data_IF_247617032209
#
_entry.id   IF_247617032209
#
_cell.length_a   1.000
_cell.length_b   1.000
_cell.length_c   1.000
_cell.angle_alpha   90.00
_cell.angle_beta   90.00
_cell.angle_gamma   90.00
#
_symmetry.space_group_name_H-M   'P 1'
#
loop_
_entity.id
_entity.type
_entity.pdbx_description
1 polymer ?
#
# COMPACT_ATOMS: atom_id res chain seq x y z
N UNK A 1 -1.23 -30.81 -3.76
CA UNK A 1 -1.22 -31.30 -5.25
C UNK A 1 -2.04 -30.36 -6.06
N UNK A 2 -1.36 -29.42 -6.94
CA UNK A 2 -1.98 -28.74 -7.84
C UNK A 2 -2.08 -29.06 -9.15
N UNK A 3 -3.57 -29.95 -8.99
CA UNK A 3 -3.56 -30.67 -10.66
C UNK A 3 -4.11 -29.46 -11.58
N UNK A 4 -3.53 -29.58 -12.56
CA UNK A 4 -4.16 -28.66 -13.65
C UNK A 4 -5.21 -29.63 -14.48
N UNK A 5 -6.14 -28.42 -14.80
CA UNK A 5 -7.67 -28.68 -15.24
C UNK A 5 -7.87 -29.41 -16.71
N UNK A 6 -7.92 -30.53 -17.48
CA UNK A 6 -8.15 -31.07 -18.52
C UNK A 6 -9.35 -30.70 -19.14
N UNK A 7 -10.28 -29.37 -18.93
CA UNK A 7 -11.54 -29.30 -20.03
C UNK A 7 -11.35 -28.15 -20.91
N UNK A 8 -11.76 -28.31 -21.88
CA UNK A 8 -11.75 -27.44 -23.38
C UNK A 8 -12.59 -26.16 -22.62
N UNK A 9 -12.17 -25.51 -22.43
CA UNK A 9 -12.51 -23.42 -22.25
C UNK A 9 -11.91 -22.77 -20.89
N UNK A 10 -11.38 -23.94 -20.21
CA UNK A 10 -10.41 -23.86 -18.74
C UNK A 10 -10.26 -21.70 -18.54
N UNK A 11 -10.36 -21.37 -17.61
CA UNK A 11 -10.19 -19.81 -17.21
C UNK A 11 -9.55 -20.08 -15.97
N UNK A 12 -8.46 -19.80 -16.19
CA UNK A 12 -7.26 -19.36 -15.16
C UNK A 12 -6.89 -17.78 -14.82
N UNK A 13 -7.63 -17.34 -13.81
CA UNK A 13 -7.57 -16.01 -13.21
C UNK A 13 -6.18 -16.20 -12.97
N UNK A 14 -5.80 -14.99 -12.58
CA UNK A 14 -4.93 -14.60 -12.06
C UNK A 14 -3.33 -15.30 -12.14
N UNK A 15 -3.29 -15.24 -13.48
CA UNK A 15 -1.99 -15.31 -14.44
C UNK A 15 -0.99 -14.16 -14.99
N UNK A 16 -1.53 -13.19 -13.79
CA UNK A 16 -1.36 -11.72 -14.25
C UNK A 16 0.14 -11.54 -13.71
N UNK A 17 1.14 -10.16 -14.46
CA UNK A 17 2.36 -9.81 -13.90
C UNK A 17 2.11 -9.21 -11.99
N UNK A 18 2.55 -9.39 -11.20
CA UNK A 18 2.27 -9.35 -9.93
C UNK A 18 1.50 -8.08 -9.61
N UNK A 19 1.87 -7.05 -10.29
CA UNK A 19 1.17 -5.49 -10.09
C UNK A 19 0.14 -5.55 -10.92
N UNK A 20 -0.39 -6.35 -11.61
CA UNK A 20 -1.63 -6.10 -12.93
C UNK A 20 -2.93 -6.34 -12.00
N UNK A 21 -3.43 -5.13 -11.58
CA UNK A 21 -5.08 -5.35 -10.74
C UNK A 21 -6.31 -5.08 -11.38
N UNK A 22 -6.57 -5.67 -12.65
CA UNK A 22 -7.84 -5.08 -13.55
C UNK A 22 -8.11 -6.50 -13.68
N UNK A 23 -9.50 -6.54 -13.75
CA UNK A 23 -10.49 -7.57 -14.12
C UNK A 23 -10.57 -7.60 -15.53
N UNK A 24 -10.15 -6.52 -16.26
CA UNK A 24 -10.42 -6.48 -17.65
C UNK A 24 -9.38 -7.02 -18.64
N UNK A 25 -8.14 -7.50 -17.58
CA UNK A 25 -6.81 -7.93 -18.26
C UNK A 25 -7.01 -9.17 -18.40
N UNK A 26 -7.47 -9.58 -19.84
CA UNK A 26 -7.74 -11.33 -19.81
C UNK A 26 -6.62 -12.24 -19.81
N UNK A 27 -5.89 -11.95 -19.19
CA UNK A 27 -3.99 -12.89 -18.60
C UNK A 27 -3.04 -12.95 -19.58
N UNK A 28 -2.04 -13.31 -18.63
CA UNK A 28 -0.51 -12.51 -20.04
C UNK A 28 -0.10 -14.08 -19.63
N UNK A 29 -0.55 -15.15 -20.48
CA UNK A 29 -0.18 -16.35 -20.73
C UNK A 29 -0.97 -17.41 -19.86
N UNK A 30 -1.58 -18.75 -20.66
CA UNK A 30 -0.99 -19.03 -22.12
C UNK A 30 -2.35 -19.96 -22.53
N UNK A 31 -3.50 -18.87 -22.87
CA UNK A 31 -3.51 -18.56 -24.47
C UNK A 31 -2.46 -18.03 -25.43
N UNK A 32 -2.37 -19.00 -26.43
CA UNK A 32 -1.77 -17.87 -27.69
C UNK A 32 -2.47 -16.80 -27.75
N UNK A 33 -2.41 -16.00 -27.59
CA UNK A 33 -2.76 -14.88 -27.88
C UNK A 33 -2.61 -14.69 -29.04
N UNK A 34 -3.23 -14.41 -29.87
CA UNK A 34 -3.36 -14.73 -31.85
C UNK A 34 -2.15 -13.72 -32.16
N UNK A 35 -1.91 -12.58 -31.18
CA UNK A 35 -0.75 -11.22 -31.28
C UNK A 35 0.27 -11.38 -30.19
N UNK A 36 0.96 -12.36 -29.09
CA UNK A 36 2.22 -12.10 -28.59
C UNK A 36 2.12 -12.86 -27.14
N UNK A 37 3.20 -12.75 -26.64
CA UNK A 37 3.25 -12.92 -25.43
C UNK A 37 3.08 -12.20 -24.15
N UNK A 38 2.41 -10.86 -24.11
CA UNK A 38 1.77 -10.12 -23.52
C UNK A 38 0.64 -8.88 -23.60
N UNK A 39 -0.48 -8.69 -23.47
CA UNK A 39 -1.59 -7.64 -23.77
C UNK A 39 -1.20 -6.23 -23.91
N UNK A 40 -2.16 -5.48 -24.74
CA UNK A 40 -1.93 -4.23 -25.22
C UNK A 40 -1.82 -3.34 -23.88
N UNK A 41 -2.54 -3.84 -23.14
CA UNK A 41 -3.22 -3.29 -21.47
C UNK A 41 -1.35 -3.30 -20.62
N UNK A 42 -0.81 -4.28 -20.96
CA UNK A 42 0.66 -4.60 -20.06
C UNK A 42 1.36 -3.59 -21.24
N UNK A 43 1.66 -3.89 -22.59
CA UNK A 43 2.54 -2.92 -23.08
C UNK A 43 2.18 -1.79 -22.51
N UNK A 44 1.21 -0.86 -23.11
CA UNK A 44 0.64 0.61 -22.29
C UNK A 44 0.81 0.91 -21.07
N UNK A 45 0.75 0.04 -20.26
CA UNK A 45 1.52 0.27 -19.52
C UNK A 45 3.12 0.82 -18.88
N UNK A 46 3.55 -0.29 -19.70
CA UNK A 46 5.42 -0.41 -19.69
C UNK A 46 5.99 0.87 -20.60
N UNK A 47 4.97 1.57 -21.46
CA UNK A 47 5.01 2.88 -22.13
C UNK A 47 5.32 3.74 -21.24
N UNK A 48 4.13 3.72 -20.50
CA UNK A 48 3.73 5.19 -19.36
C UNK A 48 4.86 5.10 -18.51
N UNK A 49 5.25 3.72 -17.95
CA UNK A 49 6.07 3.39 -17.35
C UNK A 49 7.63 4.07 -17.42
N UNK A 50 8.12 3.88 -18.54
CA UNK A 50 8.95 4.60 -19.94
C UNK A 50 9.05 6.37 -19.66
N UNK A 51 8.00 6.95 -19.73
CA UNK A 51 7.50 7.98 -19.79
C UNK A 51 7.26 8.82 -18.45
N UNK A 52 7.31 8.08 -17.69
CA UNK A 52 7.69 8.67 -16.56
C UNK A 52 8.88 8.84 -15.86
N UNK A 53 9.56 7.60 -16.18
CA UNK A 53 10.91 7.56 -15.85
C UNK A 53 11.95 8.59 -16.66
N UNK A 54 11.56 8.69 -18.04
CA UNK A 54 11.95 10.49 -19.02
C UNK A 54 11.73 11.79 -17.64
N UNK A 55 10.56 11.48 -17.60
CA UNK A 55 9.96 13.08 -16.60
C UNK A 55 10.30 12.96 -15.24
N UNK A 56 10.79 12.37 -14.48
CA UNK A 56 11.37 12.05 -13.25
C UNK A 56 12.77 12.41 -13.23
N UNK A 57 13.44 11.98 -14.57
CA UNK A 57 15.15 11.96 -14.61
C UNK A 57 15.36 13.77 -14.21
N UNK A 58 15.17 14.92 -14.72
CA UNK A 58 15.46 15.95 -14.04
C UNK A 58 15.51 16.07 -12.63
N UNK A 59 14.90 15.82 -12.04
CA UNK A 59 14.30 16.19 -11.03
C UNK A 59 14.77 15.11 -9.93
N UNK A 60 15.34 13.79 -10.50
CA UNK A 60 15.88 12.60 -9.88
C UNK A 60 17.92 13.42 -9.49
N UNK A 61 17.79 13.91 -10.65
CA UNK A 61 19.50 14.14 -10.67
C UNK A 61 19.23 15.55 -9.93
N UNK A 62 18.54 16.20 -10.04
CA UNK A 62 18.26 17.40 -9.26
C UNK A 62 18.89 17.12 -7.33
N UNK A 63 18.18 15.73 -6.91
CA UNK A 63 18.42 15.15 -6.00
C UNK A 63 19.29 14.65 -5.56
N UNK A 64 20.42 13.62 -6.70
CA UNK A 64 21.66 13.43 -6.59
C UNK A 64 22.86 14.42 -6.49
N UNK A 65 22.44 15.96 -6.76
CA UNK A 65 23.00 16.47 -6.93
C UNK A 65 22.76 17.86 -5.53
N UNK A 66 22.27 17.09 -4.71
CA UNK A 66 21.68 17.85 -3.56
C UNK A 66 20.96 19.15 -3.42
N UNK A 67 20.48 19.76 -4.73
CA UNK A 67 19.79 20.81 -4.91
C UNK A 67 18.60 21.20 -4.26
N UNK A 68 17.65 19.90 -3.61
CA UNK A 68 16.65 19.50 -3.42
C UNK A 68 16.74 19.34 -1.88
N UNK A 69 16.13 20.26 -1.32
CA UNK A 69 16.02 19.67 0.76
C UNK A 69 14.78 19.31 0.85
N UNK A 70 14.87 17.89 0.89
CA UNK A 70 13.42 17.34 2.19
C UNK A 70 13.43 17.64 2.89
N UNK A 71 12.77 18.31 3.77
CA UNK A 71 12.61 18.10 5.05
C UNK A 71 11.63 19.27 5.49
N UNK A 72 10.55 19.02 5.67
CA UNK A 72 9.18 19.68 6.34
C UNK A 72 9.24 18.61 7.78
N UNK A 73 10.40 18.73 9.16
CA UNK A 73 9.88 18.65 10.09
C UNK A 73 10.83 17.90 11.00
N UNK A 74 11.47 17.51 11.37
CA UNK A 74 11.37 16.87 13.13
C UNK A 74 13.07 16.18 13.23
N UNK A 75 13.61 16.28 12.03
CA UNK A 75 15.22 16.18 12.76
C UNK A 75 15.69 17.46 13.35
N UNK A 76 16.77 16.50 14.24
CA UNK A 76 17.13 17.91 15.14
C UNK A 76 18.19 18.72 13.81
N UNK A 77 18.47 19.96 14.53
CA UNK A 77 19.15 20.75 13.43
C UNK A 77 21.10 19.93 13.53
N UNK A 78 21.17 19.04 12.76
CA UNK A 78 22.40 19.04 12.12
C UNK A 78 23.49 20.34 12.17
N UNK A 79 24.06 20.51 12.77
CA UNK A 79 25.66 21.59 12.29
C UNK A 79 25.55 21.99 10.78
N UNK A 80 24.99 23.29 10.25
CA UNK A 80 24.58 23.44 9.36
C UNK A 80 26.15 23.74 8.62
N UNK A 81 26.17 22.67 7.59
CA UNK A 81 27.38 21.93 6.77
C UNK A 81 28.17 20.33 6.71
N UNK A 82 27.35 19.99 7.84
CA UNK A 82 27.73 18.42 7.80
C UNK A 82 27.61 17.76 7.00
N UNK A 83 26.55 18.16 6.00
CA UNK A 83 26.06 17.20 5.23
C UNK A 83 27.32 16.79 3.83
N UNK A 84 27.39 16.32 3.18
CA UNK A 84 28.19 15.82 2.17
C UNK A 84 26.99 16.74 0.88
N UNK A 85 27.80 17.82 -0.12
CA UNK A 85 27.07 17.90 -0.85
C UNK A 85 26.18 17.55 -1.55
N UNK A 86 26.40 16.13 -2.67
CA UNK A 86 25.66 15.39 -3.09
C UNK A 86 25.18 13.88 -2.46
N UNK A 87 24.40 13.92 -3.05
CA UNK A 87 23.14 12.12 -2.14
C UNK A 87 24.27 11.02 -2.93
N UNK A 88 24.76 10.62 -2.31
CA UNK A 88 25.56 9.46 -2.89
C UNK A 88 25.02 8.35 -3.46
N UNK A 89 23.85 8.30 -2.17
CA UNK A 89 22.92 6.84 -2.35
C UNK A 89 21.46 7.56 -3.32
N UNK A 90 21.20 8.55 -4.07
CA UNK A 90 20.81 9.13 -5.26
C UNK A 90 21.62 8.65 -6.27
N UNK A 91 22.76 9.27 -6.26
CA UNK A 91 23.88 8.98 -7.64
C UNK A 91 23.64 7.62 -7.54
N UNK A 92 23.84 6.79 -6.93
CA UNK A 92 24.25 5.69 -7.51
C UNK A 92 22.97 4.21 -7.55
N UNK A 93 21.79 4.92 -7.03
CA UNK A 93 20.75 4.54 -7.48
C UNK A 93 20.12 5.22 -9.25
N UNK A 94 20.43 6.47 -8.87
CA UNK A 94 20.25 6.88 -10.76
C UNK A 94 21.10 6.18 -11.85
N UNK A 95 22.38 5.99 -11.43
CA UNK A 95 23.27 5.08 -12.31
C UNK A 95 22.86 4.04 -12.72
N UNK A 96 22.37 3.20 -11.42
CA UNK A 96 21.97 2.03 -11.48
C UNK A 96 20.59 1.39 -12.53
N UNK A 97 19.79 2.75 -12.46
CA UNK A 97 18.53 3.10 -13.44
C UNK A 97 18.88 3.11 -15.13
N UNK A 98 20.04 3.77 -15.24
CA UNK A 98 20.82 4.58 -16.55
C UNK A 98 21.48 2.87 -17.11
N UNK A 99 22.15 2.56 -16.60
CA UNK A 99 22.91 1.09 -16.68
C UNK A 99 21.85 -0.21 -17.23
N UNK A 100 20.88 0.09 -16.17
CA UNK A 100 19.88 -1.16 -16.37
C UNK A 100 19.00 -1.39 -18.08
N UNK A 101 18.73 -0.14 -17.79
CA UNK A 101 18.08 0.56 -19.14
C UNK A 101 18.52 0.20 -20.28
N UNK A 102 19.95 1.20 -20.05
CA UNK A 102 20.95 0.82 -21.65
C UNK A 102 21.39 -0.55 -21.99
N UNK A 103 21.21 -1.19 -21.03
CA UNK A 103 21.42 -2.63 -21.43
C UNK A 103 20.50 -3.62 -21.76
N UNK A 104 19.17 -3.20 -21.62
CA UNK A 104 18.29 -3.10 -22.00
C UNK A 104 18.31 -2.84 -23.13
N UNK A 105 18.62 -1.61 -23.69
CA UNK A 105 18.25 -0.85 -24.57
C UNK A 105 19.65 -1.95 -25.90
N UNK A 106 20.85 -2.01 -25.52
CA UNK A 106 21.47 -2.86 -26.29
C UNK A 106 20.95 -4.44 -26.62
N UNK A 107 20.52 -5.14 -26.01
CA UNK A 107 20.22 -6.18 -25.98
C UNK A 107 18.74 -6.46 -27.56
N UNK A 108 18.10 -5.33 -26.86
CA UNK A 108 17.25 -5.49 -28.39
C UNK A 108 17.50 -4.92 -29.53
N UNK A 109 18.59 -4.59 -29.22
CA UNK A 109 19.25 -3.33 -30.40
C UNK A 109 19.89 -4.49 -31.28
N UNK A 110 20.87 -5.30 -30.80
CA UNK A 110 21.87 -6.85 -31.31
C UNK A 110 20.67 -7.64 -31.62
N UNK A 111 19.36 -8.35 -31.05
CA UNK A 111 18.65 -8.69 -30.94
C UNK A 111 17.74 -9.05 -32.66
N UNK A 112 17.52 -7.25 -32.51
CA UNK A 112 17.06 -6.53 -33.97
C UNK A 112 18.18 -6.08 -35.33
N UNK A 113 18.95 -6.48 -34.86
CA UNK A 113 20.02 -5.76 -35.64
C UNK A 113 19.57 -4.07 -36.04
N UNK A 114 19.65 -3.34 -34.80
CA UNK A 114 19.22 -1.92 -34.94
C UNK A 114 20.49 -1.34 -34.82
N UNK A 115 20.98 0.10 -34.84
CA UNK A 115 21.62 0.57 -34.39
C UNK A 115 20.90 1.72 -33.66
N UNK A 116 21.61 1.98 -31.84
CA UNK A 116 20.66 3.21 -31.16
C UNK A 116 21.99 4.37 -31.88
N UNK A 117 20.78 5.22 -32.22
CA UNK A 117 21.55 6.07 -32.97
C UNK A 117 22.11 7.30 -31.71
N UNK A 118 23.42 7.06 -31.48
CA UNK A 118 23.80 8.01 -30.74
C UNK A 118 23.79 9.90 -30.60
N UNK A 119 23.81 9.73 -29.41
CA UNK A 119 23.34 11.47 -29.16
C UNK A 119 23.99 12.69 -30.45
N UNK A 120 25.11 12.73 -30.59
CA UNK A 120 26.03 13.40 -31.22
C UNK A 120 25.42 13.69 -32.41
N UNK A 121 25.15 12.68 -33.38
CA UNK A 121 25.12 12.82 -34.36
C UNK A 121 24.26 13.59 -35.45
N UNK A 122 23.43 15.06 -34.52
CA UNK A 122 22.73 15.79 -35.21
C UNK A 122 22.98 17.33 -34.63
N UNK A 123 23.91 17.81 -33.80
CA UNK A 123 24.05 19.09 -33.61
C UNK A 123 22.92 19.86 -32.39
N UNK A 124 21.97 19.04 -32.04
CA UNK A 124 21.34 19.39 -30.96
C UNK A 124 21.57 18.84 -29.73
N UNK A 125 21.43 19.70 -28.72
CA UNK A 125 21.62 19.48 -27.40
C UNK A 125 21.06 18.37 -26.73
N UNK A 126 22.17 17.50 -26.06
CA UNK A 126 22.44 16.39 -26.02
C UNK A 126 20.90 16.31 -25.16
N UNK A 127 19.63 15.45 -25.66
CA UNK A 127 18.78 15.38 -24.48
C UNK A 127 19.43 14.60 -23.61
N UNK A 128 18.53 14.79 -22.16
CA UNK A 128 19.18 13.79 -21.18
C UNK A 128 19.28 12.25 -21.31
N UNK A 129 20.63 11.45 -21.34
CA UNK A 129 20.37 10.47 -21.58
C UNK A 129 19.59 9.06 -21.39
N UNK A 130 19.28 9.41 -19.98
CA UNK A 130 17.68 8.49 -19.45
C UNK A 130 16.11 9.16 -20.60
N UNK A 131 16.28 10.26 -20.32
CA UNK A 131 14.98 10.60 -21.40
C UNK A 131 15.12 9.77 -22.76
N UNK A 132 16.79 10.01 -23.49
CA UNK A 132 17.03 9.45 -24.78
C UNK A 132 16.68 8.24 -24.37
N UNK A 133 17.19 7.21 -23.64
CA UNK A 133 17.18 5.94 -23.98
C UNK A 133 15.42 4.99 -23.41
N UNK A 134 15.01 5.72 -22.82
CA UNK A 134 13.45 5.63 -22.50
C UNK A 134 12.11 5.85 -23.33
N UNK A 135 12.93 6.96 -23.93
CA UNK A 135 11.82 7.12 -25.70
C UNK A 135 12.39 5.96 -27.18
N UNK A 136 13.62 5.96 -26.60
CA UNK A 136 14.23 4.47 -27.77
C UNK A 136 13.57 3.54 -27.18
N UNK A 137 13.49 3.06 -26.23
CA UNK A 137 12.71 1.56 -25.81
C UNK A 137 11.57 1.71 -25.87
N UNK A 138 10.52 2.66 -25.73
CA UNK A 138 9.21 2.97 -26.04
C UNK A 138 9.14 2.48 -27.08
N UNK A 139 9.73 2.75 -28.04
CA UNK A 139 9.54 2.70 -29.63
C UNK A 139 9.78 0.53 -30.09
N UNK A 140 10.30 0.06 -28.60
CA UNK A 140 10.44 -1.35 -28.89
C UNK A 140 9.36 -2.17 -28.01
N UNK A 141 8.65 -1.76 -27.32
CA UNK A 141 7.69 -2.48 -26.81
C UNK A 141 6.92 -3.78 -27.09
N UNK A 142 6.35 -3.13 -28.29
CA UNK A 142 5.60 -3.45 -29.36
C UNK A 142 6.37 -4.99 -29.94
N UNK A 143 7.42 -4.79 -30.24
CA UNK A 143 8.55 -6.07 -30.77
C UNK A 143 8.70 -6.64 -29.64
N UNK A 144 9.05 -6.52 -28.14
CA UNK A 144 9.71 -6.99 -27.19
C UNK A 144 7.85 -8.25 -26.62
N UNK A 145 6.98 -7.49 -26.91
CA UNK A 145 5.93 -8.28 -26.83
C UNK A 145 5.49 -9.53 -27.17
N UNK A 146 6.36 -9.50 -28.25
CA UNK A 146 6.11 -10.97 -29.46
C UNK A 146 7.92 -11.55 -29.01
N UNK A 147 8.79 -10.93 -28.51
CA UNK A 147 10.11 -11.89 -28.41
C UNK A 147 10.23 -12.89 -27.60
N UNK A 148 11.15 -13.78 -27.91
CA UNK A 148 11.30 -15.07 -27.01
C UNK A 148 12.80 -14.80 -26.79
N UNK A 149 12.75 -15.19 -25.33
CA UNK A 149 14.68 -15.16 -24.84
C UNK A 149 15.20 -16.44 -25.48
N UNK A 150 16.56 -16.54 -25.19
CA UNK A 150 17.36 -17.55 -25.85
C UNK A 150 16.96 -19.00 -25.85
N UNK A 151 16.01 -18.80 -24.62
CA UNK A 151 15.62 -20.80 -24.05
C UNK A 151 14.16 -20.74 -24.60
N UNK A 152 13.71 -19.82 -25.70
CA UNK A 152 11.81 -19.81 -25.76
C UNK A 152 11.02 -19.57 -24.74
N UNK A 153 11.26 -18.96 -24.13
CA UNK A 153 10.91 -18.30 -23.09
C UNK A 153 10.38 -17.10 -23.20
N UNK A 154 8.97 -16.46 -23.08
CA UNK A 154 8.43 -15.32 -23.01
C UNK A 154 9.66 -14.06 -22.73
N UNK A 155 10.24 -12.89 -23.15
CA UNK A 155 11.23 -12.51 -23.27
C UNK A 155 10.59 -11.16 -22.72
N UNK A 156 8.87 -10.41 -22.92
CA UNK A 156 8.60 -9.67 -22.62
C UNK A 156 8.34 -9.47 -21.20
N UNK A 157 8.47 -10.76 -19.74
CA UNK A 157 7.88 -10.61 -18.48
C UNK A 157 9.08 -10.08 -18.05
N UNK A 158 10.15 -10.64 -18.47
CA UNK A 158 12.02 -10.26 -17.89
C UNK A 158 11.69 -8.49 -18.16
N UNK A 159 11.87 -8.11 -19.37
CA UNK A 159 11.84 -6.43 -19.84
C UNK A 159 10.76 -5.83 -19.14
N UNK A 160 9.78 -6.05 -18.70
CA UNK A 160 8.93 -5.45 -18.30
C UNK A 160 9.06 -5.17 -16.80
N UNK A 161 8.83 -6.03 -16.00
CA UNK A 161 9.52 -6.73 -14.88
C UNK A 161 10.48 -5.48 -14.36
N UNK A 162 11.94 -5.67 -15.40
CA UNK A 162 13.07 -4.63 -15.08
C UNK A 162 12.31 -2.74 -15.40
N UNK A 163 11.89 -2.77 -16.22
CA UNK A 163 11.31 -1.17 -16.63
C UNK A 163 10.48 -1.07 -15.45
N UNK A 164 9.28 -1.93 -14.39
CA UNK A 164 9.03 -1.01 -13.31
C UNK A 164 9.48 -1.36 -12.17
N UNK A 165 10.23 -2.12 -11.73
CA UNK A 165 11.51 -1.56 -11.06
C UNK A 165 12.11 -0.43 -10.83
N UNK A 166 12.70 -0.17 -12.16
CA UNK A 166 13.83 1.33 -12.47
C UNK A 166 12.68 2.71 -12.46
N UNK A 167 10.79 2.22 -12.74
CA UNK A 167 10.36 3.24 -12.29
C UNK A 167 9.90 3.34 -11.03
N UNK A 168 9.76 2.46 -10.19
CA UNK A 168 9.66 2.01 -8.77
C UNK A 168 11.42 3.04 -7.82
N UNK A 169 12.24 2.39 -8.42
CA UNK A 169 13.43 3.37 -7.85
C UNK A 169 13.34 4.79 -8.16
N UNK A 170 13.47 5.26 -9.15
CA UNK A 170 13.54 6.39 -10.17
C UNK A 170 12.45 7.23 -8.92
N UNK A 171 10.99 6.71 -8.65
CA UNK A 171 9.79 7.60 -7.63
C UNK A 171 10.17 7.91 -6.46
N UNK A 172 11.04 6.63 -5.78
CA UNK A 172 11.77 6.40 -4.92
C UNK A 172 12.93 7.69 -4.37
N UNK A 173 13.26 8.20 -5.68
CA UNK A 173 14.76 9.18 -5.46
C UNK A 173 14.31 10.57 -5.39
N UNK A 174 12.53 10.57 -6.35
CA UNK A 174 12.04 12.00 -6.42
C UNK A 174 11.04 12.40 -5.42
N UNK A 175 11.00 11.44 -4.58
CA UNK A 175 9.75 11.70 -3.50
C UNK A 175 10.42 11.44 -2.07
N UNK A 176 11.98 10.42 -2.31
CA UNK A 176 12.42 10.54 -1.00
C UNK A 176 12.51 9.23 -0.29
N UNK A 177 12.89 8.13 0.34
CA UNK A 177 12.27 7.23 1.57
C UNK A 177 12.15 7.87 2.11
N UNK A 178 10.70 7.87 2.14
CA UNK A 178 9.43 7.75 2.92
C UNK A 178 9.63 7.61 4.60
N UNK A 179 9.54 8.23 5.45
CA UNK A 179 9.90 7.47 7.02
C UNK A 179 9.45 6.35 7.13
N UNK A 180 10.37 5.12 7.62
CA UNK A 180 10.34 3.87 7.73
C UNK A 180 8.77 3.99 8.74
N UNK A 181 7.79 3.13 8.20
CA UNK A 181 6.85 2.89 9.25
C UNK A 181 6.78 1.74 9.88
N UNK A 182 6.68 2.02 11.07
CA UNK A 182 6.09 1.02 12.59
C UNK A 182 5.66 -0.30 11.92
N UNK A 183 6.06 -1.59 11.89
CA UNK A 183 5.56 -2.71 11.48
C UNK A 183 5.23 -3.83 12.12
N UNK A 184 5.25 -3.11 13.70
CA UNK A 184 4.69 -4.20 14.93
C UNK A 184 6.31 -4.57 15.76
N UNK A 185 6.39 -4.82 16.96
CA UNK A 185 7.20 -5.69 17.55
C UNK A 185 8.08 -6.79 16.51
N UNK A 186 9.37 -7.05 16.88
CA UNK A 186 10.40 -8.14 16.29
C UNK A 186 9.02 -9.40 16.32
N UNK A 187 9.36 -9.71 17.61
CA UNK A 187 8.95 -11.66 17.91
C UNK A 187 9.72 -12.56 17.56
N UNK A 188 10.82 -11.79 16.90
CA UNK A 188 12.33 -13.18 16.56
C UNK A 188 12.74 -13.94 17.53
N UNK A 189 12.79 -15.22 17.75
CA UNK A 189 13.10 -15.89 18.78
C UNK A 189 14.77 -15.45 18.90
N UNK A 190 15.57 -14.85 19.60
CA UNK A 190 17.03 -15.18 19.24
C UNK A 190 17.60 -16.20 20.07
N UNK A 191 18.52 -17.14 19.31
CA UNK A 191 19.43 -18.01 19.59
C UNK A 191 20.29 -17.45 20.69
N UNK A 192 19.76 -17.94 22.33
CA UNK A 192 21.01 -17.56 23.31
C UNK A 192 22.76 -17.83 22.69
N UNK A 193 23.20 -18.53 22.20
CA UNK A 193 23.99 -18.52 20.97
C UNK A 193 24.44 -16.85 20.53
N UNK A 194 23.48 -15.85 19.70
CA UNK A 194 23.84 -15.36 19.10
C UNK A 194 23.03 -13.57 19.76
N UNK A 195 23.05 -13.87 20.98
CA UNK A 195 22.63 -12.84 21.94
C UNK A 195 24.51 -11.59 21.85
N UNK A 196 24.40 -10.34 21.52
CA UNK A 196 25.27 -9.92 21.16
C UNK A 196 25.39 -9.23 22.95
N UNK A 197 25.17 -9.46 24.18
CA UNK A 197 25.44 -9.28 25.08
C UNK A 197 26.60 -10.51 25.83
N UNK A 198 26.82 -11.41 24.94
CA UNK A 198 27.76 -12.70 26.00
C UNK A 198 29.04 -11.86 26.67
N UNK A 199 29.13 -10.56 27.01
CA UNK A 199 30.54 -10.11 27.35
C UNK A 199 30.13 -9.53 28.73
N UNK A 200 29.05 -9.40 29.39
CA UNK A 200 28.53 -8.17 30.39
C UNK A 200 27.82 -9.46 31.33
N UNK A 201 28.46 -10.50 32.40
CA UNK A 201 27.94 -11.22 33.32
C UNK A 201 27.11 -12.47 33.25
N UNK A 202 27.21 -12.72 34.10
CA UNK A 202 26.65 -14.38 34.40
C UNK A 202 25.20 -14.57 34.59
N UNK A 203 24.95 -13.92 32.63
CA UNK A 203 23.38 -13.77 33.03
C UNK A 203 22.83 -14.87 31.99
N UNK A 204 21.81 -16.03 33.13
CA UNK A 204 20.95 -16.40 32.63
C UNK A 204 20.18 -16.79 31.26
N UNK A 205 20.88 -17.00 30.26
CA UNK A 205 20.32 -17.06 28.83
C UNK A 205 19.68 -18.55 28.41
N UNK A 206 19.38 -19.50 29.79
CA UNK A 206 18.97 -20.38 29.02
C UNK A 206 16.98 -20.28 28.45
N UNK A 207 16.64 -19.89 28.43
CA UNK A 207 15.28 -18.99 28.11
C UNK A 207 15.27 -18.68 26.55
N UNK A 208 15.09 -18.89 25.31
CA UNK A 208 14.64 -18.44 24.15
C UNK A 208 13.63 -16.95 24.72
N UNK A 209 14.24 -15.80 24.86
CA UNK A 209 13.28 -14.51 24.66
C UNK A 209 13.43 -14.39 23.57
N UNK A 210 11.98 -13.75 23.07
CA UNK A 210 11.40 -12.66 22.25
C UNK A 210 12.47 -11.38 21.88
N UNK A 211 13.00 -11.32 20.80
CA UNK A 211 13.82 -10.05 20.58
C UNK A 211 12.86 -8.44 21.05
N UNK A 212 13.18 -7.61 21.59
CA UNK A 212 12.42 -6.82 22.47
C UNK A 212 12.55 -5.87 21.35
N UNK A 213 13.04 -6.12 20.47
CA UNK A 213 12.95 -4.94 19.07
C UNK A 213 11.65 -4.53 18.16
N UNK A 214 11.99 -3.30 17.37
CA UNK A 214 10.71 -3.11 16.73
C UNK A 214 11.36 -3.60 15.62
N UNK A 215 10.10 -3.41 14.48
CA UNK A 215 10.12 -3.69 12.47
C UNK A 215 10.20 -2.37 12.28
N UNK A 216 10.98 -2.07 11.52
CA UNK A 216 10.72 -1.00 10.57
C UNK A 216 10.86 -1.61 9.27
N UNK A 217 9.44 -0.80 8.29
CA UNK A 217 9.75 -1.21 6.60
C UNK A 217 9.53 0.65 6.00
N UNK A 218 10.47 0.51 4.87
CA UNK A 218 10.20 1.72 4.18
C UNK A 218 8.93 2.08 3.32
N UNK A 219 8.12 2.47 2.92
CA UNK A 219 6.52 2.47 2.19
C UNK A 219 7.08 1.42 0.64
N UNK A 220 6.44 0.46 0.62
CA UNK A 220 6.43 -0.19 -1.14
C UNK A 220 8.04 -1.15 -0.75
N UNK A 221 8.52 -1.29 0.44
CA UNK A 221 9.42 -2.14 0.36
C UNK A 221 9.20 -3.77 0.47
N UNK A 222 9.13 -4.76 0.17
CA UNK A 222 8.77 -6.01 0.37
C UNK A 222 9.06 -6.33 1.85
N UNK A 223 10.02 -6.21 2.45
CA UNK A 223 10.58 -6.68 4.19
C UNK A 223 10.93 -5.11 5.06
N UNK A 224 10.59 -5.53 6.21
CA UNK A 224 10.51 -4.58 7.11
C UNK A 224 12.24 -5.12 7.64
N UNK A 225 12.75 -4.31 8.38
CA UNK A 225 14.12 -4.98 9.16
C UNK A 225 13.58 -4.50 10.90
N UNK A 226 13.80 -5.22 11.85
CA UNK A 226 13.91 -5.16 13.05
C UNK A 226 15.03 -4.38 13.75
N UNK A 227 15.51 -3.57 14.33
CA UNK A 227 16.34 -2.64 14.36
C UNK A 227 17.46 -3.00 15.47
N UNK A 228 16.79 -3.66 16.40
CA UNK A 228 17.65 -5.00 17.75
C UNK A 228 18.80 -6.09 16.81
N UNK A 229 18.02 -7.31 16.17
CA UNK A 229 18.74 -8.03 15.82
C UNK A 229 19.02 -8.43 14.29
N UNK A 230 18.57 -7.77 13.00
CA UNK A 230 18.55 -7.61 12.02
C UNK A 230 17.37 -8.57 11.43
N UNK A 231 16.67 -9.03 12.53
CA UNK A 231 15.40 -9.93 11.66
C UNK A 231 14.89 -9.25 10.41
N UNK A 232 14.81 -10.25 9.57
CA UNK A 232 13.87 -9.54 8.48
C UNK A 232 12.19 -9.91 8.41
N UNK A 233 11.13 -9.39 8.06
CA UNK A 233 9.89 -9.87 7.98
C UNK A 233 9.33 -9.15 6.37
N UNK A 234 8.45 -10.03 5.93
CA UNK A 234 7.70 -9.68 4.80
C UNK A 234 6.66 -8.55 4.93
N UNK A 235 6.78 -7.80 4.35
CA UNK A 235 5.49 -6.32 5.20
C UNK A 235 4.16 -6.48 4.96
N UNK A 236 3.90 -7.21 3.99
CA UNK A 236 2.34 -7.72 4.11
C UNK A 236 2.01 -8.56 4.85
N UNK A 237 2.69 -9.53 5.25
CA UNK A 237 2.33 -10.59 5.99
C UNK A 237 2.33 -9.75 7.36
N UNK A 238 3.40 -8.90 7.87
CA UNK A 238 2.85 -7.98 8.99
C UNK A 238 1.98 -6.78 8.94
N UNK A 239 1.59 -6.40 8.07
CA UNK A 239 0.60 -5.41 7.73
C UNK A 239 -0.73 -6.20 8.20
N UNK A 240 -0.93 -7.30 7.66
CA UNK A 240 -2.51 -8.36 8.35
C UNK A 240 -2.27 -8.64 9.68
N UNK A 241 -0.93 -8.97 10.44
CA UNK A 241 -0.62 -9.16 11.70
C UNK A 241 -1.27 -7.69 12.64
N UNK A 242 -0.68 -6.69 12.39
CA UNK A 242 -0.87 -5.39 12.50
C UNK A 242 -2.53 -4.90 12.31
N UNK A 243 -2.98 -5.34 11.43
CA UNK A 243 -4.60 -5.24 10.82
C UNK A 243 -5.62 -5.85 12.05
N UNK A 244 -4.69 -6.94 12.05
CA UNK A 244 -5.80 -7.75 13.25
C UNK A 244 -5.20 -7.36 14.52
N UNK A 245 -4.12 -7.13 15.28
CA UNK A 245 -4.02 -6.47 16.94
C UNK A 245 -4.94 -5.46 16.74
N UNK A 246 -5.05 -4.28 15.24
CA UNK A 246 -5.66 -2.97 15.51
C UNK A 246 -6.86 -3.50 15.84
N UNK A 247 -7.70 -3.97 14.84
CA UNK A 247 -9.41 -4.79 15.24
C UNK A 247 -9.48 -5.21 16.32
N UNK A 248 -9.14 -5.73 17.24
CA UNK A 248 -8.99 -5.63 18.39
C UNK A 248 -8.86 -4.85 19.53
N UNK A 249 -9.19 -3.54 19.20
CA UNK A 249 -8.77 -2.49 19.75
C UNK A 249 -9.40 -1.69 19.57
N UNK A 250 -10.07 -0.52 20.97
CA UNK A 250 -11.13 0.53 20.62
C UNK A 250 -10.71 1.88 20.49
N UNK A 251 -11.55 2.54 19.49
CA UNK A 251 -10.67 3.63 18.88
C UNK A 251 -11.62 4.73 18.84
N UNK A 252 -11.43 6.57 19.01
CA UNK A 252 -12.39 7.19 18.59
C UNK A 252 -12.71 6.92 17.70
N UNK A 253 -14.40 7.25 17.01
CA UNK A 253 -14.63 7.90 15.84
C UNK A 253 -13.45 8.50 14.60
N UNK A 254 -12.77 9.78 14.72
CA UNK A 254 -12.29 10.35 14.07
C UNK A 254 -11.10 9.85 13.74
N UNK A 255 -9.95 8.84 14.56
CA UNK A 255 -9.29 8.18 14.39
C UNK A 255 -9.16 7.20 13.56
N UNK A 256 -10.45 5.58 13.24
CA UNK A 256 -10.88 5.24 12.41
C UNK A 256 -11.25 6.21 11.44
N UNK A 257 -12.16 7.00 11.50
CA UNK A 257 -12.57 7.48 9.92
C UNK A 257 -11.54 8.38 9.19
N UNK A 258 -10.21 8.68 9.62
CA UNK A 258 -8.40 8.83 9.09
C UNK A 258 -8.15 7.66 8.66
N UNK A 259 -7.57 6.79 9.44
CA UNK A 259 -6.83 5.99 8.81
C UNK A 259 -7.74 4.93 8.07
N UNK A 260 -9.36 4.44 7.65
CA UNK A 260 -9.82 3.83 6.85
C UNK A 260 -11.05 4.06 6.12
N UNK A 261 -10.90 5.59 5.88
CA UNK A 261 -11.76 6.59 5.29
C UNK A 261 -13.06 6.16 5.49
N UNK A 262 -13.45 5.94 6.65
CA UNK A 262 -14.61 5.91 6.93
C UNK A 262 -15.69 7.07 7.77
N UNK A 263 -16.69 7.82 7.26
CA UNK A 263 -16.91 8.90 7.47
C UNK A 263 -17.62 8.91 9.39
N UNK A 264 -16.54 9.76 9.63
CA UNK A 264 -17.22 10.22 11.08
C UNK A 264 -19.04 9.90 11.64
N UNK A 265 -19.84 10.90 10.51
CA UNK A 265 -21.26 10.65 11.24
C UNK A 265 -21.57 9.26 10.43
N UNK A 266 -21.08 8.58 9.57
CA UNK A 266 -21.47 7.43 9.94
C UNK A 266 -21.23 6.58 10.53
N UNK A 267 -20.24 6.39 11.26
CA UNK A 267 -19.79 5.67 12.60
C UNK A 267 -20.50 6.15 13.65
N UNK A 268 -21.09 7.53 13.62
CA UNK A 268 -21.83 7.78 15.05
C UNK A 268 -22.88 7.99 14.36
N UNK A 269 -23.61 7.54 13.43
CA UNK A 269 -25.14 7.23 13.26
C UNK A 269 -25.06 5.26 13.28
N UNK A 270 -24.20 4.98 13.01
CA UNK A 270 -24.26 3.42 13.54
C UNK A 270 -24.27 3.22 15.32
N UNK A 271 -23.42 4.20 15.54
CA UNK A 271 -23.61 3.87 17.01
C UNK A 271 -24.73 4.56 17.94
N UNK A 272 -25.91 4.92 17.03
CA UNK A 272 -26.98 5.64 17.89
C UNK A 272 -28.28 4.80 17.10
N UNK A 273 -27.98 4.39 15.89
CA UNK A 273 -29.46 4.36 15.19
C UNK A 273 -29.72 2.11 15.74
N UNK A 274 -31.01 2.47 16.39
CA UNK A 274 -31.23 0.73 17.07
C UNK A 274 -31.71 0.01 15.22
N UNK A 275 -30.70 -0.62 15.79
CA UNK A 275 -31.59 -2.28 14.83
C UNK A 275 -32.65 -3.15 15.58
N UNK A 276 -33.69 -2.94 14.68
CA UNK A 276 -35.34 -3.39 14.49
C UNK A 276 -35.35 -4.77 15.20
N UNK A 277 -34.66 -5.86 15.15
CA UNK A 277 -34.15 -7.50 15.37
C UNK A 277 -33.97 -7.28 16.81
N UNK A 278 -32.68 -6.82 16.93
CA UNK A 278 -32.27 -6.80 18.00
C UNK A 278 -32.55 -5.69 19.51
N UNK A 279 -33.10 -4.68 19.14
CA UNK A 279 -33.36 -3.62 20.16
C UNK A 279 -32.15 -3.01 20.30
N UNK A 280 -31.01 -3.41 19.92
CA UNK A 280 -29.72 -2.57 20.33
C UNK A 280 -29.12 -1.49 19.13
N UNK A 281 -28.30 -1.27 19.35
CA UNK A 281 -27.51 0.09 18.68
C UNK A 281 -26.52 -0.95 17.66
N UNK A 282 -26.75 -0.43 16.66
CA UNK A 282 -25.87 -1.03 15.20
C UNK A 282 -24.36 -1.45 15.21
N UNK A 283 -23.70 -0.71 16.27
CA UNK A 283 -22.29 -0.41 16.52
C UNK A 283 -21.74 -0.52 17.96
N UNK A 284 -21.82 -1.47 18.66
CA UNK A 284 -21.40 -1.51 20.22
C UNK A 284 -20.57 -0.21 20.44
N UNK A 285 -20.73 0.53 21.74
CA UNK A 285 -19.75 1.72 22.20
C UNK A 285 -19.32 1.53 23.11
N UNK A 286 -18.00 1.87 23.43
CA UNK A 286 -17.31 1.58 24.16
C UNK A 286 -16.30 2.85 25.27
N UNK A 287 -16.07 3.01 26.44
CA UNK A 287 -15.35 3.80 27.18
C UNK A 287 -13.96 2.98 28.04
N UNK A 288 -13.08 4.02 28.15
CA UNK A 288 -11.83 3.61 28.70
C UNK A 288 -12.33 4.02 30.50
N UNK A 289 -12.28 3.32 31.28
CA UNK A 289 -12.13 3.83 32.50
C UNK A 289 -10.29 4.60 33.37
N UNK A 290 -10.42 5.08 34.59
CA UNK A 290 -9.39 5.52 34.79
C UNK A 290 -7.65 4.45 35.20
N UNK A 291 -8.32 3.40 35.47
CA UNK A 291 -7.36 2.46 35.35
C UNK A 291 -6.96 1.38 33.89
N UNK A 292 -7.57 2.08 33.09
CA UNK A 292 -7.37 2.19 31.36
C UNK A 292 -8.30 0.45 31.12
N UNK A 293 -9.53 -0.28 32.09
CA UNK A 293 -10.26 -1.09 31.32
C UNK A 293 -11.48 -0.60 30.63
N UNK A 294 -11.51 -1.31 29.54
CA UNK A 294 -12.67 -0.92 28.50
C UNK A 294 -13.58 -1.98 28.78
N UNK A 295 -15.28 -0.64 28.99
CA UNK A 295 -16.18 -0.81 29.43
C UNK A 295 -17.66 -0.90 28.33
N UNK A 296 -18.40 -1.74 27.95
CA UNK A 296 -19.56 -1.49 27.53
C UNK A 296 -20.09 0.00 27.90
N UNK A 297 -20.53 0.69 26.90
CA UNK A 297 -20.98 1.88 26.68
C UNK A 297 -22.09 1.88 27.31
N UNK A 298 -22.58 2.04 28.39
CA UNK A 298 -24.19 2.20 27.87
C UNK A 298 -25.16 3.99 28.59
N UNK A 299 -26.26 3.79 27.83
CA UNK A 299 -26.62 5.26 27.86
C UNK A 299 -27.03 5.84 29.40
N UNK A 300 -26.77 6.59 29.96
CA UNK A 300 -27.52 6.79 31.58
C UNK A 300 -28.94 7.51 30.99
N UNK A 301 -29.88 6.91 31.89
CA UNK A 301 -31.38 7.37 31.26
C UNK A 301 -31.78 8.10 32.35
N UNK A 302 -32.86 9.22 32.37
CA UNK A 302 -33.68 10.05 33.17
C UNK A 302 -34.99 9.28 33.41
N UNK A 303 -34.79 8.64 34.55
CA UNK A 303 -36.11 7.68 35.00
C UNK A 303 -37.09 8.39 35.21
N UNK A 304 -37.91 7.68 34.35
CA UNK A 304 -39.80 8.12 34.35
C UNK A 304 -40.59 8.21 36.13
N UNK A 305 -41.23 9.00 35.77
CA UNK A 305 -41.98 10.00 37.29
C UNK A 305 -41.13 10.72 38.20
N UNK A 306 -40.00 11.60 37.37
CA UNK A 306 -39.58 12.69 38.01
C UNK A 306 -40.22 13.60 37.77
N UNK A 307 -40.15 14.63 39.29
CA UNK A 307 -40.38 15.99 39.01
C UNK A 307 -39.95 16.89 37.88
N UNK A 308 -40.05 18.23 37.57
CA UNK A 308 -38.75 19.17 36.87
C UNK A 308 -37.86 19.22 37.78
N UNK A 309 -37.61 19.24 38.66
CA UNK A 309 -36.84 20.01 39.88
C UNK A 309 -36.00 18.47 39.57
N UNK A 310 -36.14 17.41 39.72
CA UNK A 310 -35.84 16.37 40.02
C UNK A 310 -35.21 15.84 38.73
N UNK A 311 -35.80 15.75 37.51
CA UNK A 311 -34.82 16.19 36.21
C UNK A 311 -34.26 16.56 35.60
N UNK A 312 -33.72 18.13 36.31
CA UNK A 312 -32.63 18.74 36.08
C UNK A 312 -31.81 18.75 36.64
N UNK A 313 -31.38 17.61 37.98
CA UNK A 313 -30.45 17.17 38.71
C UNK A 313 -30.02 15.63 38.37
N UNK A 314 -31.06 15.31 37.65
CA UNK A 314 -30.51 13.85 36.76
C UNK A 314 -29.69 13.95 35.95
N UNK A 315 -30.28 15.16 34.85
CA UNK A 315 -29.29 15.55 33.93
C UNK A 315 -28.19 15.93 34.03
N UNK A 316 -27.97 16.90 34.79
CA UNK A 316 -26.99 17.45 35.56
C UNK A 316 -25.80 16.17 35.78
N UNK A 317 -26.28 15.27 36.41
CA UNK A 317 -25.49 14.23 37.13
C UNK A 317 -25.17 13.05 35.89
N UNK A 318 -25.81 13.17 34.54
CA UNK A 318 -26.04 12.21 33.72
C UNK A 318 -24.74 13.16 32.96
N UNK A 319 -24.86 14.31 32.66
CA UNK A 319 -23.83 15.41 32.06
C UNK A 319 -22.34 15.31 32.67
N UNK A 320 -22.17 14.99 34.00
CA UNK A 320 -21.21 14.64 34.42
C UNK A 320 -20.38 13.52 34.45
N UNK A 321 -21.28 12.19 34.60
CA UNK A 321 -21.02 10.93 34.41
C UNK A 321 -20.45 10.85 33.10
N UNK A 322 -20.87 11.34 31.94
CA UNK A 322 -20.70 11.28 30.52
C UNK A 322 -19.65 12.36 30.45
N UNK A 323 -18.98 12.95 30.96
CA UNK A 323 -17.82 13.85 31.33
C UNK A 323 -16.77 13.19 31.32
N UNK A 324 -17.01 12.49 32.49
CA UNK A 324 -16.19 11.67 33.37
C UNK A 324 -15.57 10.04 32.41
N UNK A 325 -16.59 9.91 31.78
CA UNK A 325 -16.23 8.43 31.04
C UNK A 325 -15.26 9.10 29.63
N UNK A 326 -15.19 10.56 29.17
CA UNK A 326 -14.74 10.59 28.00
C UNK A 326 -15.55 10.44 26.72
N UNK A 327 -14.16 10.08 25.47
CA UNK A 327 -15.11 10.15 24.64
C UNK A 327 -15.70 8.82 23.98
N UNK A 328 -16.76 8.20 23.14
CA UNK A 328 -16.72 6.87 22.87
C UNK A 328 -15.93 6.19 22.12
N UNK A 329 -15.25 4.73 22.34
CA UNK A 329 -14.42 4.27 21.46
C UNK A 329 -15.49 3.05 20.51
N UNK A 330 -14.95 2.52 19.45
CA UNK A 330 -15.12 1.11 19.02
C UNK A 330 -14.01 0.52 18.35
N UNK A 331 -14.76 -0.84 18.42
CA UNK A 331 -13.67 -1.50 18.11
C UNK A 331 -13.48 -1.67 16.46
N UNK A 332 -12.56 -1.28 15.76
CA UNK A 332 -12.14 -0.85 14.40
C UNK A 332 -12.79 -2.39 12.82
N UNK A 333 -12.81 -3.29 14.02
CA UNK A 333 -13.12 -4.66 13.32
C UNK A 333 -14.44 -4.46 13.21
N UNK A 334 -15.48 -3.66 13.90
CA UNK A 334 -16.74 -3.84 14.07
C UNK A 334 -17.58 -2.93 12.89
N UNK A 335 -16.51 -1.71 12.95
CA UNK A 335 -16.60 -0.13 12.22
C UNK A 335 -16.57 -0.95 10.27
N UNK A 336 -15.39 -1.83 10.30
CA UNK A 336 -15.30 -1.88 9.04
C UNK A 336 -16.27 -2.92 8.39
N UNK A 337 -16.66 -4.25 9.39
CA UNK A 337 -17.82 -4.86 9.39
C UNK A 337 -19.10 -4.80 8.62
N UNK A 338 -19.18 -3.58 9.25
CA UNK A 338 -20.56 -2.18 8.91
C UNK A 338 -20.03 -1.71 7.35
N UNK A 339 -19.11 -1.23 7.12
CA UNK A 339 -18.74 -0.39 6.55
C UNK A 339 -18.67 -1.39 4.95
N UNK A 340 -18.25 -2.85 5.26
CA UNK A 340 -18.15 -3.63 3.75
C UNK A 340 -20.08 -3.54 3.78
N UNK A 341 -20.54 -4.18 4.91
CA UNK A 341 -22.17 -4.44 4.59
C UNK A 341 -22.94 -2.92 3.86
N UNK A 342 -23.12 -2.31 4.50
CA UNK A 342 -23.17 -0.85 3.95
C UNK A 342 -22.67 -0.77 2.10
N UNK A 343 -21.78 -0.95 2.08
CA UNK A 343 -21.19 -0.88 1.15
C UNK A 343 -21.91 -2.24 0.06
N UNK A 344 -22.35 -3.41 0.08
CA UNK A 344 -22.46 -4.17 -0.45
C UNK A 344 -24.27 -3.96 -1.01
N UNK A 345 -24.57 -3.00 0.21
CA UNK A 345 -26.13 -2.80 0.34
C UNK A 345 -26.29 -1.45 -0.47
N UNK A 346 -25.33 -0.87 -1.03
CA UNK A 346 -25.63 0.77 -1.83
C UNK A 346 -25.36 -0.05 -2.97
N UNK A 347 -24.58 -0.81 -3.49
CA UNK A 347 -24.15 -1.66 -4.71
C UNK A 347 -25.63 -2.72 -5.35
N UNK A 348 -26.12 -3.12 -4.48
CA UNK A 348 -27.33 -3.82 -4.59
C UNK A 348 -28.35 -2.64 -4.67
N UNK A 349 -28.44 -1.58 -3.87
CA UNK A 349 -29.57 -1.08 -4.58
C UNK A 349 -29.39 0.04 -5.80
N UNK A 350 -28.16 0.32 -6.41
CA UNK A 350 -27.49 0.66 -7.01
C UNK A 350 -28.08 -0.09 -8.69
N UNK A 351 -27.71 -1.88 -8.22
CA UNK A 351 -28.15 -2.61 -9.48
C UNK A 351 -29.54 -2.79 -9.67
N UNK A 352 -30.47 -2.73 -8.74
CA UNK A 352 -31.98 -2.56 -8.65
C UNK A 352 -32.52 -1.28 -9.60
N UNK A 353 -31.83 -0.17 -8.66
CA UNK A 353 -32.15 0.67 -9.74
C UNK A 353 -31.99 1.08 -11.09
N UNK A 354 -30.33 0.35 -11.70
CA UNK A 354 -30.21 0.20 -13.15
C UNK A 354 -31.12 -0.47 -13.85
N UNK A 355 -31.72 -1.34 -13.09
CA UNK A 355 -32.76 -2.46 -13.86
C UNK A 355 -34.11 -1.77 -13.75
N UNK A 356 -34.49 -1.06 -12.83
CA UNK A 356 -35.39 -0.28 -13.04
C UNK A 356 -36.10 0.39 -14.11
N UNK A 357 -34.46 1.36 -14.57
CA UNK A 357 -34.26 2.44 -15.13
C UNK A 357 -34.28 2.03 -17.04
N UNK A 358 -33.43 0.78 -17.03
CA UNK A 358 -33.76 -0.55 -18.04
C UNK A 358 -34.83 -0.82 -18.87
N UNK A 359 -35.94 -1.05 -17.53
CA UNK A 359 -37.12 -1.60 -17.85
C UNK A 359 -38.03 -0.30 -18.16
N UNK A 360 -37.86 0.64 -17.39
CA UNK A 360 -38.54 1.82 -17.96
C UNK A 360 -38.04 2.19 -19.01
N UNK A 361 -36.77 2.43 -19.87
CA UNK A 361 -36.72 3.03 -20.97
C UNK A 361 -37.04 1.85 -22.07
N UNK A 362 -37.07 0.63 -21.82
CA UNK A 362 -37.72 -0.78 -22.43
C UNK A 362 -39.31 -0.19 -23.01
N UNK A 363 -39.58 0.15 -21.76
CA UNK A 363 -41.60 0.18 -21.92
C UNK A 363 -42.00 1.31 -22.76
N UNK A 364 -41.08 3.10 -22.87
CA UNK A 364 -41.17 3.80 -23.32
C UNK A 364 -40.59 3.80 -25.02
N UNK A 365 -39.76 2.98 -25.49
CA UNK A 365 -39.45 2.90 -26.69
C UNK A 365 -40.38 1.47 -27.29
N UNK A 366 -41.21 1.34 -27.15
CA UNK A 366 -42.14 0.32 -27.65
C UNK A 366 -43.52 1.15 -27.69
#
# INVERSE_FOLDING_TARGET
MTQLCLIAGCRIRDRHLPDCDQDHCRGCLPRTAHEGYTCDVCEGRTVDRLALIAELAPDARAVAAGLVRRGTGGAPAGKPGSRPPLNDGATDALDEIQNRLTTLAREIADARGLQIASADERGRGVPDPLAHVCSWLSGQVRWVRHALDDQGGAYAAGVYAEIAGCARQIRSIVDGRGEPKYLGPCGAIVDPEDCPERGIGDHDCGQHKPCPGNVYGWPGAPTGTCRACGHQVNQDERRAYLDGEVREHPYRPAHIAEAYGVNVKTIRSWATRIRPDTGQPALASYWRTDDGAIEPWTEPTVGDGLDDEQRAVREAEIRAELAARGPRLHYVGDVLDLAAADAARRETERAKRARREAAQAAEMGA
#
